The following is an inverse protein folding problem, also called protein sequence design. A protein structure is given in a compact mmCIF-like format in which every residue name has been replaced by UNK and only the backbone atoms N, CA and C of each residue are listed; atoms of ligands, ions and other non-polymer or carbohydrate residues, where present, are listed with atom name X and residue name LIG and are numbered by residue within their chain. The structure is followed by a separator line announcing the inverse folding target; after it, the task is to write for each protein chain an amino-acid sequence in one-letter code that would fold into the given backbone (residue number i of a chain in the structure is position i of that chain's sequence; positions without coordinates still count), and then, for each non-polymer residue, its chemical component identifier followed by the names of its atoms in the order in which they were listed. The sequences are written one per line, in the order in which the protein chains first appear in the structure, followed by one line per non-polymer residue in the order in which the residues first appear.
data_IF_526988844899
#
_entry.id   IF_526988844899
#
_cell.length_a   1.000
_cell.length_b   1.000
_cell.length_c   1.000
_cell.angle_alpha   90.00
_cell.angle_beta   90.00
_cell.angle_gamma   90.00
#
_symmetry.space_group_name_H-M   'P 1'
#
loop_
_entity.id
_entity.type
_entity.pdbx_description
1 polymer ?
#
# COMPACT_ATOMS: atom_id res chain seq x y z
N UNK A 1 -6.84 13.61 -15.71
CA UNK A 1 -5.78 13.65 -14.71
C UNK A 1 -4.59 13.05 -15.40
N UNK A 2 -4.67 11.49 -15.87
CA UNK A 2 -3.43 11.05 -16.25
C UNK A 2 -3.07 11.78 -17.11
N UNK A 3 -3.20 12.38 -18.31
CA UNK A 3 -2.64 13.19 -19.85
C UNK A 3 -1.20 14.08 -19.19
N UNK A 4 -2.05 14.25 -17.52
CA UNK A 4 -0.42 15.34 -16.93
C UNK A 4 0.35 15.36 -16.76
N UNK A 5 0.86 14.01 -16.02
CA UNK A 5 1.59 13.46 -15.00
C UNK A 5 1.52 11.36 -15.53
N UNK A 6 2.18 11.45 -16.85
CA UNK A 6 2.23 10.12 -17.86
C UNK A 6 3.49 8.97 -16.78
N UNK A 7 4.44 9.68 -16.29
CA UNK A 7 5.52 8.42 -15.55
C UNK A 7 4.71 8.45 -14.19
N UNK A 8 4.24 9.53 -13.64
CA UNK A 8 3.34 9.12 -12.56
C UNK A 8 2.06 7.48 -12.80
N UNK A 9 1.25 8.12 -13.22
CA UNK A 9 0.48 7.26 -14.25
C UNK A 9 1.35 5.59 -14.74
N UNK A 10 2.03 5.85 -15.02
CA UNK A 10 2.77 4.40 -15.90
C UNK A 10 3.27 3.73 -14.36
N UNK A 11 4.02 4.33 -13.37
CA UNK A 11 4.68 3.94 -11.85
C UNK A 11 3.52 3.17 -11.56
N UNK A 12 2.24 4.08 -10.92
CA UNK A 12 0.99 3.22 -10.64
C UNK A 12 0.55 2.48 -10.98
N UNK A 13 -0.05 2.38 -12.35
CA UNK A 13 -0.19 0.86 -13.05
C UNK A 13 0.63 -0.07 -12.90
N UNK A 14 2.40 0.33 -13.03
CA UNK A 14 2.81 -0.70 -12.78
C UNK A 14 3.01 -1.42 -11.62
N UNK A 15 2.56 -0.84 -10.55
CA UNK A 15 3.44 -1.18 -9.64
C UNK A 15 1.45 -1.52 -8.62
N UNK A 16 0.42 -1.23 -9.24
CA UNK A 16 -0.89 -2.02 -9.23
C UNK A 16 -1.09 -3.23 -9.82
N UNK A 17 -0.42 -3.51 -10.77
CA UNK A 17 -0.17 -4.73 -11.92
C UNK A 17 0.49 -5.63 -11.05
N UNK A 18 1.58 -5.33 -10.79
CA UNK A 18 2.59 -6.04 -9.66
C UNK A 18 1.93 -6.34 -7.70
N UNK A 19 1.24 -5.52 -7.43
CA UNK A 19 0.37 -5.89 -6.42
C UNK A 19 -1.15 -6.85 -6.41
N UNK A 20 -1.20 -6.83 -7.85
CA UNK A 20 -2.75 -7.22 -8.28
C UNK A 20 -1.85 -9.17 -8.69
N UNK A 21 -0.61 -8.92 -9.07
CA UNK A 21 0.16 -10.18 -9.07
C UNK A 21 0.26 -10.99 -7.96
N UNK A 22 0.68 -10.24 -6.73
CA UNK A 22 1.73 -11.04 -5.61
C UNK A 22 0.03 -11.20 -4.45
N UNK A 23 -1.14 -10.58 -4.92
CA UNK A 23 -2.26 -11.10 -3.72
C UNK A 23 -3.26 -11.89 -4.84
N UNK A 24 -2.99 -11.94 -5.88
CA UNK A 24 -4.37 -12.53 -6.74
C UNK A 24 -3.58 -13.88 -7.46
N UNK A 25 -2.28 -14.14 -7.28
CA UNK A 25 -1.37 -15.24 -7.69
C UNK A 25 -1.66 -16.15 -7.32
N UNK A 26 -1.53 -17.72 -7.67
CA UNK A 26 -2.18 -18.39 -6.53
C UNK A 26 -0.98 -18.70 -4.73
N UNK A 27 -1.96 -18.51 -4.18
CA UNK A 27 -1.31 -19.66 -2.88
C UNK A 27 -0.20 -20.86 -2.96
N UNK A 28 1.18 -20.68 -2.70
CA UNK A 28 1.59 -22.09 -2.97
C UNK A 28 0.96 -22.93 -1.73
N UNK A 29 0.42 -23.86 -2.50
CA UNK A 29 -0.37 -24.97 -1.61
C UNK A 29 0.12 -25.64 -0.74
N UNK A 30 1.73 -25.43 -0.57
CA UNK A 30 2.65 -25.92 0.38
C UNK A 30 3.46 -24.95 0.97
N UNK A 31 3.36 -24.88 2.40
CA UNK A 31 3.96 -23.79 3.19
C UNK A 31 5.48 -24.32 3.14
N UNK A 32 6.13 -25.19 2.44
CA UNK A 32 7.34 -25.39 2.25
C UNK A 32 8.14 -24.26 1.34
N UNK A 33 7.56 -23.62 0.35
CA UNK A 33 7.82 -22.67 -0.28
C UNK A 33 8.31 -21.35 0.61
N UNK A 34 7.61 -21.07 1.76
CA UNK A 34 8.11 -20.25 2.69
C UNK A 34 8.91 -20.67 3.64
N UNK A 35 9.63 -22.12 3.76
CA UNK A 35 10.34 -22.58 4.50
C UNK A 35 11.67 -21.62 4.78
N UNK A 36 11.82 -20.52 4.56
CA UNK A 36 13.31 -19.32 4.92
C UNK A 36 12.42 -18.30 5.99
N UNK A 37 11.46 -18.23 5.78
CA UNK A 37 10.75 -17.20 6.33
C UNK A 37 9.83 -18.07 7.74
N UNK A 38 9.24 -19.29 7.90
CA UNK A 38 9.18 -20.42 8.77
C UNK A 38 10.40 -20.67 9.58
N UNK A 39 11.65 -20.97 9.02
CA UNK A 39 13.21 -21.17 9.83
C UNK A 39 13.28 -19.18 10.22
N UNK A 40 13.37 -18.83 9.50
CA UNK A 40 13.29 -17.05 10.36
C UNK A 40 12.88 -17.03 11.49
N UNK A 41 11.06 -17.15 11.32
CA UNK A 41 10.34 -16.92 12.49
C UNK A 41 10.47 -18.33 13.66
N UNK A 42 10.78 -19.35 13.35
CA UNK A 42 11.41 -20.60 14.22
C UNK A 42 12.93 -20.16 15.14
N UNK A 43 13.11 -19.56 14.12
CA UNK A 43 14.87 -18.79 15.04
C UNK A 43 14.08 -17.88 16.15
N UNK A 44 13.40 -16.99 15.53
CA UNK A 44 12.86 -15.70 16.81
C UNK A 44 12.20 -16.31 17.88
N UNK A 45 11.55 -17.24 17.69
CA UNK A 45 10.00 -18.13 18.10
C UNK A 45 11.34 -18.31 19.37
N UNK A 46 12.35 -18.79 19.19
CA UNK A 46 13.34 -19.61 19.88
C UNK A 46 13.63 -18.49 21.43
N UNK A 47 13.36 -17.24 21.08
CA UNK A 47 13.81 -16.14 22.66
C UNK A 47 12.05 -15.73 23.57
N UNK A 48 11.84 -15.97 24.57
CA UNK A 48 10.89 -15.20 24.85
C UNK A 48 10.41 -13.26 24.23
N UNK A 49 11.18 -13.29 24.40
CA UNK A 49 11.85 -11.70 23.64
C UNK A 49 10.61 -11.57 22.02
N UNK A 50 10.68 -12.35 21.01
CA UNK A 50 10.71 -12.17 20.11
C UNK A 50 9.26 -13.42 19.43
N UNK A 51 9.00 -14.44 20.36
CA UNK A 51 7.96 -15.02 20.12
C UNK A 51 6.90 -14.47 19.63
N UNK A 52 6.85 -12.72 19.98
CA UNK A 52 5.45 -12.17 19.56
C UNK A 52 5.65 -11.55 17.99
N UNK A 53 6.64 -12.15 17.06
CA UNK A 53 6.73 -12.03 15.88
C UNK A 53 6.28 -13.16 15.16
N UNK A 54 4.86 -13.55 14.90
CA UNK A 54 4.40 -14.00 14.28
C UNK A 54 4.10 -14.47 12.60
N UNK A 55 3.83 -15.42 11.86
CA UNK A 55 3.35 -15.49 10.67
C UNK A 55 2.39 -14.33 9.98
N UNK A 56 1.20 -14.56 10.95
CA UNK A 56 0.27 -13.59 10.98
C UNK A 56 0.35 -12.24 11.15
N UNK A 57 1.32 -11.80 12.18
CA UNK A 57 1.91 -9.86 11.88
C UNK A 57 2.55 -9.76 11.16
N UNK A 58 3.42 -10.36 10.31
CA UNK A 58 4.33 -10.05 9.59
C UNK A 58 3.87 -9.81 8.04
N UNK A 59 2.69 -10.84 8.01
CA UNK A 59 1.80 -11.05 6.80
C UNK A 59 0.79 -9.47 6.88
N UNK A 60 0.53 -8.82 8.07
CA UNK A 60 -0.19 -7.89 8.50
C UNK A 60 0.26 -6.68 7.96
N UNK A 61 1.58 -7.06 8.27
CA UNK A 61 2.82 -5.92 8.48
C UNK A 61 2.84 -5.31 6.75
N UNK A 62 3.48 -6.32 5.98
CA UNK A 62 3.50 -6.69 4.92
C UNK A 62 2.67 -6.01 4.22
N UNK A 63 0.80 -6.47 4.40
CA UNK A 63 -0.21 -5.80 3.90
C UNK A 63 -0.50 -4.48 3.94
N UNK A 64 -0.25 -3.95 5.00
CA UNK A 64 -0.23 -2.44 5.41
C UNK A 64 0.98 -1.95 4.42
N UNK A 65 2.31 -2.40 4.37
CA UNK A 65 3.14 -1.56 3.81
C UNK A 65 2.93 -1.86 2.27
N UNK A 66 3.31 -2.81 1.60
CA UNK A 66 2.82 -2.55 0.23
C UNK A 66 1.30 -1.45 -0.10
N UNK A 67 0.60 -1.18 0.62
CA UNK A 67 -0.62 -0.41 0.24
C UNK A 67 -0.28 1.06 0.79
N UNK A 68 1.11 1.20 1.64
CA UNK A 68 1.56 2.65 1.73
C UNK A 68 1.54 3.24 0.51
N UNK A 69 2.49 2.73 -0.67
CA UNK A 69 2.65 3.14 -1.59
C UNK A 69 1.34 3.45 -3.08
N UNK A 70 0.52 2.74 -2.88
CA UNK A 70 -0.93 2.69 -3.12
C UNK A 70 -1.32 4.25 -3.17
N UNK A 71 -1.38 4.45 -1.23
CA UNK A 71 -1.64 5.40 -0.80
C UNK A 71 -1.75 6.90 -1.45
N UNK A 72 0.10 7.00 -1.34
CA UNK A 72 1.07 7.62 -1.59
C UNK A 72 0.06 8.27 -3.41
N UNK A 73 0.35 7.49 -4.10
CA UNK A 73 0.40 7.32 -6.01
C UNK A 73 -1.14 7.93 -6.25
N UNK A 74 -2.18 7.37 -5.29
CA UNK A 74 -3.69 7.76 -5.38
C UNK A 74 -3.93 9.25 -5.08
N UNK A 75 -2.89 10.24 -3.88
CA UNK A 75 -3.04 11.39 -3.66
C UNK A 75 -2.47 11.95 -4.42
N UNK A 76 -1.21 11.62 -5.22
CA UNK A 76 -0.45 12.00 -6.49
C UNK A 76 -1.46 12.56 -7.36
N UNK A 77 -2.08 11.31 -8.36
CA UNK A 77 -2.77 11.53 -9.05
C UNK A 77 -4.07 12.63 -9.01
N UNK A 78 -4.47 11.83 -7.86
CA UNK A 78 -6.10 12.54 -7.72
C UNK A 78 -5.91 14.48 -6.92
N UNK A 79 -4.51 14.64 -6.81
CA UNK A 79 -4.20 15.56 -5.76
C UNK A 79 -4.62 15.65 -4.47
N UNK A 80 -4.22 16.81 -3.79
CA UNK A 80 -4.64 16.82 -2.40
C UNK A 80 -6.01 17.08 -2.17
N UNK A 81 -6.37 18.12 -2.66
CA UNK A 81 -8.21 18.04 -2.40
C UNK A 81 -9.04 16.96 -2.30
N UNK A 82 -8.47 16.14 -3.07
CA UNK A 82 -9.31 14.86 -3.23
C UNK A 82 -8.52 13.78 -2.41
N UNK A 83 -8.03 14.01 -1.37
CA UNK A 83 -7.32 12.80 -0.21
C UNK A 83 -8.66 12.38 -0.23
N UNK A 84 -9.87 12.14 0.42
CA UNK A 84 -10.85 11.18 0.89
C UNK A 84 -11.10 10.28 -0.14
N UNK A 85 -11.32 10.99 -1.86
CA UNK A 85 -11.41 9.90 -2.45
C UNK A 85 -9.84 9.28 -2.42
N UNK A 86 -8.87 9.24 -2.89
CA UNK A 86 -7.66 8.54 -2.87
C UNK A 86 -7.68 7.76 -1.69
N UNK A 87 -8.43 7.89 -0.33
CA UNK A 87 -8.48 6.75 0.52
C UNK A 87 -9.40 5.72 0.03
N UNK A 88 -10.80 6.63 -0.34
CA UNK A 88 -12.03 5.53 -1.20
C UNK A 88 -11.55 4.77 -2.35
N UNK A 89 -11.11 5.51 -3.10
CA UNK A 89 -10.00 4.17 -4.20
C UNK A 89 -9.00 3.07 -3.53
N UNK A 90 -8.51 3.45 -2.21
CA UNK A 90 -7.65 2.43 -2.00
C UNK A 90 -8.40 1.72 -0.86
N UNK A 91 -9.41 1.72 -0.58
CA UNK A 91 -10.24 0.20 0.27
C UNK A 91 -11.17 -0.07 -0.52
N UNK A 92 -12.04 0.80 -2.22
CA UNK A 92 -12.81 -0.15 -3.01
C UNK A 92 -11.90 -1.19 -3.70
N UNK A 93 -10.68 -0.93 -3.98
CA UNK A 93 -9.11 -1.80 -4.57
C UNK A 93 -9.11 -2.68 -4.12
N UNK A 94 -8.71 -2.52 -2.41
CA UNK A 94 -9.11 -4.37 -1.63
C UNK A 94 -10.45 -4.64 -1.47
N UNK A 95 -11.14 -4.11 -1.08
CA UNK A 95 -12.37 -4.93 -1.30
C UNK A 95 -12.60 -5.62 -2.72
N UNK A 96 -12.33 -5.09 -4.17
CA UNK A 96 -12.44 -5.83 -5.07
C UNK A 96 -11.32 -6.98 -5.30
N UNK A 97 -10.22 -6.46 -4.74
CA UNK A 97 -9.17 -7.27 -4.86
C UNK A 97 -9.71 -8.82 -3.93
N UNK A 98 -10.09 -8.71 -2.76
CA UNK A 98 -11.10 -9.48 -1.55
C UNK A 98 -12.21 -10.54 -2.06
N UNK A 99 -13.00 -9.64 -3.35
CA UNK A 99 -13.94 -10.36 -3.82
C UNK A 99 -13.84 -11.00 -4.89
N UNK A 100 -12.45 -11.26 -5.72
CA UNK A 100 -11.92 -11.82 -6.50
C UNK A 100 -11.59 -13.14 -6.30
N UNK A 101 -11.16 -12.85 -5.12
CA UNK A 101 -10.42 -13.94 -4.14
C UNK A 101 -11.67 -14.89 -4.21
N UNK A 102 -12.86 -15.06 -4.15
CA UNK A 102 -13.88 -15.52 -3.60
C UNK A 102 -13.60 -16.44 -5.10
N UNK A 103 -13.53 -16.19 -5.98
CA UNK A 103 -13.40 -17.22 -7.17
C UNK A 103 -12.08 -18.21 -7.46
N UNK A 104 -10.97 -17.61 -6.97
CA UNK A 104 -9.87 -18.16 -6.85
C UNK A 104 -9.76 -19.57 -6.22
N UNK A 105 -9.05 -20.56 -6.54
CA UNK A 105 -9.59 -22.26 -6.26
C UNK A 105 -8.11 -22.22 -4.76
N UNK A 106 -7.68 -21.38 -4.98
CA UNK A 106 -6.07 -21.14 -3.41
C UNK A 106 -6.15 -20.06 -3.08
N UNK A 107 -7.21 -19.16 -2.79
CA UNK A 107 -7.34 -17.95 -2.47
C UNK A 107 -8.69 -17.78 -1.98
N UNK A 108 -8.80 -17.38 -0.07
CA UNK A 108 -9.54 -17.41 0.50
C UNK A 108 -9.77 -15.89 0.89
N UNK A 109 -10.93 -14.85 0.90
CA UNK A 109 -11.27 -13.97 1.35
C UNK A 109 -10.80 -13.72 2.92
N UNK A 110 -10.07 -12.41 3.39
CA UNK A 110 -9.59 -12.46 5.38
C UNK A 110 -9.88 -10.90 5.52
N UNK A 111 -10.95 -10.83 6.44
CA UNK A 111 -11.02 -9.45 6.57
C UNK A 111 -9.80 -8.83 7.19
N UNK A 112 -8.68 -9.70 7.67
CA UNK A 112 -7.97 -8.68 8.08
C UNK A 112 -6.46 -8.36 7.18
N UNK A 113 -7.00 -8.71 6.16
CA UNK A 113 -6.02 -8.54 4.90
C UNK A 113 -6.99 -7.00 4.22
N UNK A 114 -8.07 -6.88 4.21
CA UNK A 114 -8.79 -6.17 3.69
C UNK A 114 -8.51 -5.14 4.96
N UNK A 115 -8.54 -5.24 6.08
CA UNK A 115 -8.21 -4.27 7.08
C UNK A 115 -6.69 -3.55 6.97
N UNK A 116 -5.79 -4.39 6.87
CA UNK A 116 -4.52 -4.37 6.58
C UNK A 116 -3.85 -3.47 5.77
N UNK A 117 -5.03 -3.40 4.41
CA UNK A 117 -4.61 -2.92 3.09
C UNK A 117 -5.34 -1.64 3.45
N UNK A 118 -6.44 -1.17 3.93
CA UNK A 118 -7.08 -0.26 3.58
C UNK A 118 -6.55 0.47 5.35
N UNK A 119 -5.57 0.56 6.03
CA UNK A 119 -4.64 1.04 6.70
C UNK A 119 -3.55 1.65 6.61
N UNK A 120 -2.50 1.13 5.07
CA UNK A 120 -1.96 1.36 4.56
C UNK A 120 -2.37 2.22 3.40
N UNK A 121 -3.38 2.28 3.03
CA UNK A 121 -4.15 3.36 1.97
C UNK A 121 -3.94 4.66 2.71
N UNK A 122 -4.40 4.32 4.00
CA UNK A 122 -4.87 5.17 4.80
C UNK A 122 -3.53 6.09 5.43
N UNK A 123 -2.70 4.86 5.77
CA UNK A 123 -1.40 5.82 5.92
C UNK A 123 -0.33 6.26 4.86
N UNK A 124 -0.82 5.77 3.59
CA UNK A 124 0.14 6.32 2.38
C UNK A 124 -0.75 7.74 2.09
N UNK A 125 -1.70 7.81 2.07
CA UNK A 125 -2.34 9.26 1.40
C UNK A 125 -2.07 10.34 2.71
N UNK A 126 -1.83 10.39 3.95
CA UNK A 126 -1.51 10.35 5.42
C UNK A 126 -0.17 11.30 5.11
N UNK A 127 0.45 10.34 4.98
CA UNK A 127 2.36 10.50 4.84
C UNK A 127 2.32 11.44 3.22
N UNK A 128 1.47 11.24 2.13
CA UNK A 128 1.67 12.28 1.12
C UNK A 128 1.59 13.33 1.12
N UNK A 129 -0.03 13.49 1.99
CA UNK A 129 -0.45 14.68 2.24
C UNK A 129 0.79 15.83 3.38
N UNK A 130 1.35 14.91 3.99
CA UNK A 130 2.33 15.76 4.90
C UNK A 130 3.57 16.71 4.25
N UNK A 131 4.42 15.55 3.92
CA UNK A 131 5.10 15.86 3.07
C UNK A 131 4.70 16.73 1.88
N UNK A 132 3.85 16.86 1.55
CA UNK A 132 3.34 17.75 0.07
C UNK A 132 3.32 19.35 0.32
N UNK A 133 2.87 18.82 1.96
CA UNK A 133 2.05 19.70 2.86
C UNK A 133 2.71 20.78 3.25
N UNK A 134 3.84 20.03 3.56
CA UNK A 134 5.53 20.91 3.80
C UNK A 134 6.00 21.74 3.01
N UNK A 135 5.91 21.63 1.60
CA UNK A 135 6.44 21.46 0.54
C UNK A 135 5.95 22.85 -0.20
N UNK A 136 4.85 23.15 0.33
CA UNK A 136 4.03 24.41 0.33
C UNK A 136 4.08 25.34 1.06
N UNK A 137 4.61 25.04 2.45
CA UNK A 137 4.62 25.96 3.56
C UNK A 137 6.17 26.60 3.29
N UNK A 138 7.11 25.69 2.82
CA UNK A 138 8.64 26.20 3.08
C UNK A 138 8.75 26.86 1.42
N UNK A 139 8.30 27.78 0.70
CA UNK A 139 8.25 28.32 -0.65
C UNK A 139 8.36 29.48 -0.54
N UNK A 140 9.65 30.41 -0.27
CA UNK A 140 9.80 31.50 -0.13
C UNK A 140 8.69 32.49 -1.18
N UNK A 141 8.02 33.28 -0.73
CA UNK A 141 7.07 34.36 -1.83
C UNK A 141 8.05 34.64 -2.64
N UNK A 142 8.05 34.48 -3.77
CA UNK A 142 8.70 34.99 -4.97
C UNK A 142 8.43 36.40 -5.16
N UNK A 143 9.51 37.39 -4.72
CA UNK A 143 8.63 38.99 -4.55
C UNK A 143 8.52 39.36 -6.16
N UNK A 144 7.85 39.64 -6.66
CA UNK A 144 7.58 40.21 -7.91
C UNK A 144 8.63 40.87 -8.17
N UNK A 145 9.28 40.97 -9.77
CA UNK A 145 10.25 41.86 -9.94
C UNK A 145 9.10 43.28 -10.61
N UNK A 146 9.09 43.89 -9.57
CA UNK A 146 8.81 45.35 -9.65
C UNK A 146 10.06 46.21 -11.03
N UNK A 147 9.77 45.99 -12.10
CA UNK A 147 10.94 46.73 -12.73
C UNK A 147 9.55 48.33 -13.53
N UNK A 148 10.33 48.93 -13.00
CA UNK A 148 9.84 50.23 -13.16
C UNK A 148 10.19 50.56 -14.68
#
# INVERSE_FOLDING_TARGET
MLHRHPVLSLVTLAYLAFVGWVTLGPQPLDSANNGWLLRALGFFARHDATDWITYGRVEFAANIGMFIPIGVFLLLLLGRRLWWLAILAGVVLTGSIEFTQQFLPTRYPDLRDLVANSAGAVLGVLFALVITGWEVVRRPPVRGSARV
#
